data_IF_547682463051
#
_entry.id   IF_547682463051
#
_cell.length_a   1.000
_cell.length_b   1.000
_cell.length_c   1.000
_cell.angle_alpha   90.00
_cell.angle_beta   90.00
_cell.angle_gamma   90.00
#
_symmetry.space_group_name_H-M   'P 1'
#
loop_
_entity.id
_entity.type
_entity.pdbx_description
1 polymer ?
#
# COMPACT_ATOMS: atom_id res chain seq x y z
N UNK A 1 40.94 7.22 -36.60
CA UNK A 1 40.10 5.71 -35.96
C UNK A 1 40.60 5.92 -34.79
N UNK A 2 40.02 6.72 -33.73
CA UNK A 2 40.44 6.97 -32.41
C UNK A 2 40.37 5.55 -32.01
N UNK A 3 41.52 5.23 -31.53
CA UNK A 3 41.19 3.34 -30.73
C UNK A 3 41.52 4.35 -28.96
N UNK A 4 40.26 4.28 -28.55
CA UNK A 4 39.82 5.05 -27.32
C UNK A 4 40.67 3.52 -26.34
N UNK A 5 42.05 3.95 -25.95
CA UNK A 5 42.84 2.82 -25.00
C UNK A 5 42.20 2.91 -23.27
N UNK A 6 41.16 1.95 -23.49
CA UNK A 6 40.42 1.79 -21.92
C UNK A 6 41.51 1.60 -21.19
N UNK A 7 41.70 2.38 -20.47
CA UNK A 7 43.43 2.08 -19.01
C UNK A 7 42.50 1.21 -18.31
N UNK A 8 43.62 0.32 -18.27
CA UNK A 8 43.48 -1.06 -17.32
C UNK A 8 44.11 -0.96 -15.69
N UNK A 9 43.08 -1.50 -14.81
CA UNK A 9 43.66 -0.65 -13.25
C UNK A 9 42.99 -1.12 -12.50
N UNK A 10 43.04 -0.49 -11.05
CA UNK A 10 42.08 -1.32 -9.67
C UNK A 10 40.96 -0.70 -10.24
N UNK A 11 39.69 -1.29 -9.75
CA UNK A 11 38.57 -1.32 -10.14
C UNK A 11 38.29 -0.92 -11.84
N UNK A 12 38.56 -1.12 -12.96
CA UNK A 12 38.89 -1.04 -14.19
C UNK A 12 39.20 -2.51 -15.05
N UNK A 13 38.11 -3.10 -14.85
CA UNK A 13 38.78 -4.77 -15.53
C UNK A 13 38.71 -4.54 -16.87
N UNK A 14 39.51 -5.20 -17.65
CA UNK A 14 39.47 -4.96 -19.18
C UNK A 14 37.97 -5.67 -19.21
N UNK A 15 37.24 -5.13 -20.59
CA UNK A 15 36.18 -4.79 -21.61
C UNK A 15 35.59 -6.48 -21.45
N UNK A 16 36.34 -6.95 -22.36
CA UNK A 16 36.61 -8.28 -22.86
C UNK A 16 35.82 -9.07 -22.00
N UNK A 17 36.15 -9.07 -20.59
CA UNK A 17 35.71 -10.07 -19.34
C UNK A 17 34.93 -9.07 -18.89
N UNK A 18 34.59 -8.13 -18.91
CA UNK A 18 33.16 -7.59 -18.41
C UNK A 18 31.70 -8.78 -18.44
N UNK A 19 31.38 -8.61 -17.95
CA UNK A 19 29.43 -9.39 -17.86
C UNK A 19 28.73 -7.87 -18.43
N UNK A 20 27.78 -8.47 -19.83
CA UNK A 20 27.09 -7.61 -20.03
C UNK A 20 26.26 -7.13 -19.12
N UNK A 21 25.53 -6.01 -19.27
CA UNK A 21 24.53 -5.29 -18.70
C UNK A 21 23.29 -6.50 -19.00
N UNK A 22 22.66 -6.44 -17.40
CA UNK A 22 21.37 -7.50 -17.65
C UNK A 22 21.72 -8.91 -17.62
N UNK A 23 22.84 -9.61 -17.89
CA UNK A 23 23.66 -10.54 -18.13
C UNK A 23 24.16 -11.46 -16.64
N UNK A 24 23.74 -12.26 -16.11
CA UNK A 24 24.48 -12.53 -14.92
C UNK A 24 25.82 -13.56 -15.06
N UNK A 25 26.78 -13.30 -14.47
CA UNK A 25 27.43 -14.08 -14.82
C UNK A 25 27.69 -15.56 -14.68
N UNK A 26 27.11 -15.72 -14.16
CA UNK A 26 26.20 -17.63 -13.61
C UNK A 26 24.99 -17.75 -13.89
N UNK A 27 24.52 -18.07 -15.61
CA UNK A 27 22.72 -17.90 -15.78
C UNK A 27 22.52 -19.15 -15.55
N UNK A 28 22.91 -20.36 -14.60
CA UNK A 28 22.97 -21.03 -13.67
C UNK A 28 22.50 -21.25 -11.99
N UNK A 29 23.15 -19.90 -12.31
CA UNK A 29 22.15 -19.55 -10.65
C UNK A 29 21.27 -18.92 -10.20
N UNK A 30 20.47 -18.46 -9.07
CA UNK A 30 19.49 -18.61 -8.72
C UNK A 30 18.46 -17.54 -9.79
N UNK A 31 17.54 -17.57 -10.52
CA UNK A 31 16.79 -17.00 -10.71
C UNK A 31 16.66 -15.66 -10.10
N UNK A 32 16.50 -14.25 -10.73
CA UNK A 32 15.51 -13.25 -10.22
C UNK A 32 14.02 -13.82 -10.58
N UNK A 33 13.43 -13.56 -9.18
CA UNK A 33 11.99 -13.53 -9.08
C UNK A 33 11.75 -15.38 -8.88
N UNK A 34 12.90 -16.13 -8.05
CA UNK A 34 12.72 -17.34 -8.01
C UNK A 34 11.57 -17.68 -6.86
N UNK A 35 10.72 -18.46 -6.68
CA UNK A 35 9.30 -18.86 -5.88
C UNK A 35 10.05 -19.01 -4.44
N UNK A 36 9.46 -17.97 -3.88
CA UNK A 36 9.85 -17.47 -2.47
C UNK A 36 8.12 -18.41 -1.95
N UNK A 37 8.19 -18.76 -0.73
CA UNK A 37 7.41 -19.21 0.02
C UNK A 37 6.49 -17.71 0.33
N UNK A 38 6.45 -16.97 0.47
CA UNK A 38 5.98 -15.55 0.74
C UNK A 38 5.03 -15.78 -0.22
N UNK A 39 5.76 -15.76 -1.85
CA UNK A 39 5.17 -15.22 -3.27
C UNK A 39 4.18 -16.51 -3.46
N UNK A 40 4.52 -17.85 -2.88
CA UNK A 40 3.57 -19.02 -2.92
C UNK A 40 2.38 -18.55 -2.60
N UNK A 41 2.59 -18.33 -0.74
CA UNK A 41 1.30 -17.97 -0.27
C UNK A 41 0.42 -16.66 -0.45
N UNK A 42 0.82 -15.40 -0.96
CA UNK A 42 0.58 -15.01 -1.59
C UNK A 42 -0.75 -15.37 -2.32
N UNK A 43 0.02 -16.01 -3.73
CA UNK A 43 -1.05 -15.92 -4.95
C UNK A 43 -1.80 -17.21 -4.40
N UNK A 44 -1.44 -17.80 -3.61
CA UNK A 44 -2.80 -18.89 -3.39
C UNK A 44 -4.08 -18.35 -2.45
N UNK A 45 -3.32 -17.42 -1.44
CA UNK A 45 -4.63 -16.64 -0.71
C UNK A 45 -5.25 -15.43 -1.82
N UNK A 46 -4.98 -15.08 -2.52
CA UNK A 46 -5.14 -13.68 -3.53
C UNK A 46 -6.30 -15.01 -4.73
N UNK A 47 -6.14 -15.96 -4.83
CA UNK A 47 -6.39 -17.00 -5.97
C UNK A 47 -8.27 -17.03 -6.18
N UNK A 48 -8.80 -16.84 -6.58
CA UNK A 48 -10.37 -16.19 -6.93
C UNK A 48 -11.04 -17.80 -6.97
N UNK A 49 -12.14 -17.73 -5.92
CA UNK A 49 -12.93 -18.91 -5.79
C UNK A 49 -14.20 -18.85 -5.74
N UNK A 50 -15.42 -19.41 -6.77
CA UNK A 50 -16.40 -18.97 -6.56
C UNK A 50 -17.39 -19.84 -5.25
N UNK A 51 -17.83 -18.73 -4.70
CA UNK A 51 -18.43 -19.08 -3.44
C UNK A 51 -20.11 -18.98 -3.55
N UNK A 52 -21.02 -19.82 -2.76
CA UNK A 52 -22.48 -19.56 -3.15
C UNK A 52 -22.79 -18.91 -1.75
N UNK A 53 -23.25 -17.56 -1.28
CA UNK A 53 -23.81 -16.86 -0.45
C UNK A 53 -25.32 -16.69 -1.25
N UNK A 54 -26.13 -16.15 0.33
CA UNK A 54 -27.30 -15.76 0.23
C UNK A 54 -27.85 -15.01 -1.40
N UNK A 55 -26.98 -13.89 -1.63
CA UNK A 55 -27.23 -13.29 -2.72
C UNK A 55 -26.48 -13.93 -4.25
N UNK A 56 -26.49 -15.29 -3.83
CA UNK A 56 -25.54 -15.87 -5.25
C UNK A 56 -24.58 -16.20 -5.70
N UNK A 57 -24.18 -16.46 -6.64
CA UNK A 57 -22.73 -16.83 -7.08
C UNK A 57 -21.97 -16.14 -6.87
N UNK A 58 -20.56 -15.55 -6.24
CA UNK A 58 -19.66 -14.34 -6.30
C UNK A 58 -18.39 -15.58 -6.24
N UNK A 59 -17.74 -14.24 -7.06
CA UNK A 59 -16.51 -14.95 -7.00
C UNK A 59 -15.25 -13.77 -6.00
N UNK A 60 -15.05 -14.30 -5.43
CA UNK A 60 -13.74 -13.74 -4.15
C UNK A 60 -13.00 -14.44 -4.14
N UNK A 61 -11.75 -13.96 -3.32
CA UNK A 61 -10.16 -14.17 -2.77
C UNK A 61 -10.64 -15.77 -1.86
N UNK A 62 -10.16 -16.80 -1.94
CA UNK A 62 -9.95 -17.92 -1.20
C UNK A 62 -9.12 -17.01 0.28
N UNK A 63 -8.46 -16.13 0.67
CA UNK A 63 -8.75 -15.30 1.95
C UNK A 63 -10.00 -15.08 2.07
N UNK A 64 -10.62 -14.38 1.52
CA UNK A 64 -12.05 -13.54 1.69
C UNK A 64 -13.09 -14.23 2.24
N UNK A 65 -12.97 -15.61 1.54
CA UNK A 65 -13.70 -17.00 1.45
C UNK A 65 -13.67 -17.54 3.26
N UNK A 66 -11.94 -17.95 3.41
CA UNK A 66 -11.64 -18.63 4.60
C UNK A 66 -12.16 -17.34 5.67
N UNK A 67 -12.10 -16.35 5.58
CA UNK A 67 -12.29 -14.98 6.83
C UNK A 67 -14.09 -15.09 6.58
N UNK A 68 -14.80 -14.91 5.98
CA UNK A 68 -16.04 -15.11 5.77
C UNK A 68 -16.32 -16.36 6.66
N UNK A 69 -16.14 -17.71 6.07
CA UNK A 69 -16.27 -18.85 6.45
C UNK A 69 -15.56 -18.67 8.29
N UNK A 70 -14.65 -17.98 8.71
CA UNK A 70 -14.51 -18.08 10.18
C UNK A 70 -15.55 -17.14 11.12
N UNK A 71 -15.78 -16.13 10.55
CA UNK A 71 -16.83 -15.09 11.24
C UNK A 71 -17.98 -16.06 10.82
N UNK A 72 -18.29 -16.73 9.98
CA UNK A 72 -19.72 -17.65 9.86
C UNK A 72 -19.98 -18.96 11.12
N UNK A 73 -18.32 -19.68 11.57
CA UNK A 73 -18.22 -20.06 12.86
C UNK A 73 -18.23 -19.44 13.68
N UNK A 74 -18.01 -18.65 14.21
CA UNK A 74 -17.96 -17.76 15.18
C UNK A 74 -19.22 -17.29 15.28
N UNK A 75 -20.34 -16.74 14.58
CA UNK A 75 -21.75 -16.25 14.61
C UNK A 75 -22.27 -17.51 15.22
N UNK A 76 -22.13 -19.12 14.36
CA UNK A 76 -22.96 -20.29 14.68
C UNK A 76 -22.18 -20.83 16.67
N UNK A 77 -21.08 -20.21 16.83
CA UNK A 77 -20.93 -20.52 18.54
C UNK A 77 -19.63 -21.09 18.92
N UNK A 78 -19.03 -21.44 17.91
CA UNK A 78 -17.27 -22.02 18.05
C UNK A 78 -16.38 -20.78 18.61
N UNK A 79 -16.15 -21.19 20.18
CA UNK A 79 -15.50 -19.88 20.79
C UNK A 79 -14.08 -20.17 20.92
N UNK A 80 -13.61 -21.26 19.55
CA UNK A 80 -12.31 -21.21 19.30
C UNK A 80 -12.18 -19.80 18.09
N UNK A 81 -13.07 -20.10 17.29
CA UNK A 81 -13.54 -19.22 15.60
C UNK A 81 -13.90 -17.86 16.66
N UNK A 82 -14.71 -17.64 17.82
CA UNK A 82 -15.05 -16.35 18.29
C UNK A 82 -13.97 -15.54 19.10
N UNK A 83 -12.45 -16.09 19.58
CA UNK A 83 -11.58 -15.51 20.02
C UNK A 83 -10.65 -15.29 18.77
N UNK A 84 -10.54 -15.83 17.76
CA UNK A 84 -9.55 -15.52 16.44
C UNK A 84 -10.39 -13.96 15.97
N UNK A 85 -11.41 -14.37 15.92
CA UNK A 85 -12.21 -12.51 15.39
C UNK A 85 -12.43 -11.60 16.42
N UNK A 86 -12.06 -11.96 17.55
CA UNK A 86 -12.17 -10.78 18.37
C UNK A 86 -10.16 -10.05 18.24
N UNK A 87 -9.54 -11.04 17.99
CA UNK A 87 -7.99 -10.77 17.68
C UNK A 87 -7.95 -9.88 16.63
N UNK A 88 -8.39 -10.57 15.65
CA UNK A 88 -8.37 -9.59 14.30
C UNK A 88 -9.10 -8.29 14.44
N UNK A 89 -10.32 -8.03 15.28
CA UNK A 89 -10.78 -6.89 15.33
C UNK A 89 -10.37 -5.77 15.95
N UNK A 90 -9.34 -6.45 17.09
CA UNK A 90 -8.53 -4.95 17.55
C UNK A 90 -7.52 -4.47 16.95
N UNK A 91 -6.88 -5.25 15.82
CA UNK A 91 -5.87 -4.73 15.14
C UNK A 91 -6.59 -3.92 14.10
N UNK A 92 -7.72 -4.00 13.45
CA UNK A 92 -8.42 -3.12 12.89
C UNK A 92 -8.69 -1.82 13.16
N UNK A 93 -9.08 -2.72 14.58
CA UNK A 93 -9.49 -1.15 15.44
C UNK A 93 -8.45 0.08 15.68
N UNK A 94 -6.83 -0.26 15.69
CA UNK A 94 -6.22 0.25 15.82
C UNK A 94 -5.94 1.36 14.77
N UNK A 95 -6.12 0.97 13.32
CA UNK A 95 -5.93 1.52 12.28
C UNK A 95 -6.81 2.37 12.03
N UNK A 96 -7.89 2.30 12.79
CA UNK A 96 -9.21 3.76 12.26
C UNK A 96 -8.78 4.54 12.86
N UNK A 97 -8.08 5.70 12.89
CA UNK A 97 -7.83 7.28 13.11
C UNK A 97 -8.49 7.52 11.57
N UNK A 98 -9.50 8.82 11.61
CA UNK A 98 -9.90 9.14 10.28
C UNK A 98 -11.00 8.74 9.44
N UNK A 99 -11.77 7.87 9.90
CA UNK A 99 -12.77 7.46 9.04
C UNK A 99 -14.40 8.53 9.44
N UNK A 100 -14.10 9.36 10.30
CA UNK A 100 -14.75 10.77 10.60
C UNK A 100 -13.95 11.88 10.09
N UNK A 101 -14.11 12.61 9.14
CA UNK A 101 -13.36 13.65 8.83
C UNK A 101 -13.98 14.98 10.08
N UNK A 102 -12.72 15.26 10.73
CA UNK A 102 -13.00 16.26 11.99
C UNK A 102 -13.88 17.47 11.69
N UNK A 103 -14.95 17.81 11.86
CA UNK A 103 -15.72 19.03 11.47
C UNK A 103 -15.09 20.36 11.86
N UNK A 104 -14.20 20.73 10.91
CA UNK A 104 -13.62 21.88 11.03
C UNK A 104 -14.72 23.28 11.02
N UNK A 105 -15.16 24.20 11.95
CA UNK A 105 -15.58 25.59 12.24
C UNK A 105 -14.96 26.24 11.64
N UNK A 106 -15.12 26.83 10.69
CA UNK A 106 -14.24 28.29 10.06
C UNK A 106 -15.24 29.28 10.33
N UNK A 107 -14.30 30.29 11.58
CA UNK A 107 -15.36 31.16 12.28
C UNK A 107 -14.29 32.58 11.33
N UNK A 108 -15.15 32.81 10.44
CA UNK A 108 -14.48 34.14 9.47
C UNK A 108 -14.37 35.34 10.57
N UNK A 109 -13.35 35.96 11.25
CA UNK A 109 -13.19 36.83 11.58
C UNK A 109 -13.21 38.47 11.00
N UNK A 110 -14.13 38.96 10.85
CA UNK A 110 -14.23 40.22 10.38
C UNK A 110 -13.37 40.89 10.69
N UNK A 111 -12.34 42.13 9.58
CA UNK A 111 -11.59 42.77 9.93
C UNK A 111 -12.49 44.06 10.54
N UNK A 112 -12.00 44.32 12.14
CA UNK A 112 -12.11 45.81 12.46
C UNK A 112 -12.20 46.80 11.48
N UNK A 113 -13.27 47.26 11.26
CA UNK A 113 -13.65 49.35 10.69
C UNK A 113 -12.47 49.52 10.76
N UNK A 114 -11.13 49.82 9.78
CA UNK A 114 -10.28 50.79 9.45
C UNK A 114 -11.50 51.95 9.55
N UNK A 115 -10.84 53.46 10.15
CA UNK A 115 -11.62 54.65 10.35
C UNK A 115 -11.85 54.96 9.19
N UNK A 116 -12.75 55.97 9.13
CA UNK A 116 -13.16 56.89 7.62
C UNK A 116 -12.30 57.54 8.16
N UNK A 117 -11.86 58.50 6.85
CA UNK A 117 -10.43 59.80 6.68
C UNK A 117 -11.22 60.41 7.03
N UNK A 118 -10.60 62.25 7.25
CA UNK A 118 -11.04 63.20 7.76
C UNK A 118 -11.83 64.11 6.62
N UNK A 119 -12.82 64.32 7.23
CA UNK A 119 -13.82 65.24 6.32
C UNK A 119 -13.28 66.44 5.71
N UNK A 120 -13.13 66.60 4.66
CA UNK A 120 -12.71 67.74 3.99
C UNK A 120 -13.36 69.18 3.84
N UNK A 121 -13.70 69.97 5.42
CA UNK A 121 -14.46 71.01 4.81
C UNK A 121 -14.29 72.26 4.62
N UNK A 122 -14.60 73.42 3.88
CA UNK A 122 -13.68 74.61 3.31
C UNK A 122 -12.97 74.96 2.03
N UNK A 123 -13.28 75.20 1.28
CA UNK A 123 -14.41 76.80 1.24
C UNK A 123 -13.50 77.58 0.04
N UNK A 124 -14.51 78.19 -0.55
CA UNK A 124 -14.55 79.15 -1.79
C UNK A 124 -14.54 78.18 -2.83
#
# INVERSE_FOLDING_TARGET
>A
MAENSYEIGFGKPPKHTQFRKGQSGNPKGRPKGSKNIDVLIRKALEEKVIVKGPGGRRLISKFEAALTQQANKAASGDPRAFREILRLRERVQEQEPFLSPPNFVVNFIRPRNTKPGPNKDGGE
#
